data_IF_994705862330
#
_entry.id   IF_994705862330
#
_cell.length_a   1.000
_cell.length_b   1.000
_cell.length_c   1.000
_cell.angle_alpha   90.00
_cell.angle_beta   90.00
_cell.angle_gamma   90.00
#
_symmetry.space_group_name_H-M   'P 1'
#
loop_
_entity.id
_entity.type
_entity.pdbx_description
1 polymer ?
#
# COMPACT_ATOMS: atom_id res chain seq x y z
N UNK A 1 0.92 9.02 6.32
CA UNK A 1 1.58 7.86 5.29
C UNK A 1 1.85 7.72 4.01
N UNK A 2 2.63 6.78 3.63
CA UNK A 2 3.42 6.80 2.05
C UNK A 2 3.13 5.70 1.19
N UNK A 3 2.64 5.50 0.21
CA UNK A 3 1.99 4.14 -0.20
C UNK A 3 2.85 4.21 -1.82
N UNK A 4 3.40 2.90 -1.65
CA UNK A 4 4.37 2.76 -2.62
C UNK A 4 4.25 1.49 -3.17
N UNK A 5 4.09 1.79 -4.81
CA UNK A 5 3.34 0.67 -5.52
C UNK A 5 4.28 -0.43 -6.55
N UNK A 6 4.61 -1.52 -6.71
CA UNK A 6 5.03 -2.49 -7.15
C UNK A 6 3.89 -2.41 -8.38
N UNK A 7 4.34 -2.62 -9.22
CA UNK A 7 3.06 -2.97 -10.38
C UNK A 7 3.42 -4.28 -11.04
N UNK A 8 2.47 -4.87 -11.70
CA UNK A 8 2.03 -6.59 -11.31
C UNK A 8 1.41 -6.27 -12.46
N UNK A 9 1.65 -6.72 -13.96
CA UNK A 9 0.77 -7.73 -14.92
C UNK A 9 -0.12 -8.94 -14.27
N UNK A 10 -1.25 -8.84 -14.18
CA UNK A 10 -2.26 -9.42 -13.61
C UNK A 10 -3.85 -8.75 -13.88
N UNK A 11 -4.46 -9.74 -14.05
CA UNK A 11 -6.17 -9.61 -13.98
C UNK A 11 -7.06 -9.21 -12.47
N UNK A 12 -6.12 -9.60 -11.30
CA UNK A 12 -6.26 -9.01 -10.11
C UNK A 12 -6.95 -8.14 -10.05
N UNK A 13 -7.75 -7.83 -9.44
CA UNK A 13 -8.41 -6.53 -8.79
C UNK A 13 -7.78 -6.39 -7.20
N UNK A 14 -7.37 -5.21 -6.65
CA UNK A 14 -7.35 -4.82 -5.79
C UNK A 14 -7.69 -3.35 -4.87
N UNK A 15 -8.58 -3.53 -4.23
CA UNK A 15 -9.21 -2.13 -3.51
C UNK A 15 -8.73 -1.87 -2.18
N UNK A 16 -8.34 -0.46 -1.92
CA UNK A 16 -7.53 -0.22 -0.87
C UNK A 16 -8.16 0.89 -0.15
N UNK A 17 -8.94 1.13 1.06
CA UNK A 17 -9.10 2.33 2.04
C UNK A 17 -8.41 2.04 3.05
N UNK A 18 -7.88 3.72 3.34
CA UNK A 18 -7.34 4.18 4.33
C UNK A 18 -8.28 4.73 5.68
N UNK A 19 -7.80 4.18 6.92
CA UNK A 19 -8.10 5.13 8.31
C UNK A 19 -7.05 5.40 8.69
N UNK A 20 -6.69 6.89 8.70
CA UNK A 20 -5.30 7.18 9.65
C UNK A 20 -4.13 6.23 9.71
N UNK A 21 -3.43 5.41 10.37
CA UNK A 21 -2.44 4.30 10.05
C UNK A 21 -3.30 3.01 9.87
N UNK A 22 -4.03 2.80 9.67
CA UNK A 22 -4.46 1.45 9.46
C UNK A 22 -4.97 1.27 7.84
N UNK A 23 -5.20 0.19 6.82
CA UNK A 23 -5.91 0.05 5.98
C UNK A 23 -6.71 -1.19 5.36
N UNK A 24 -7.47 -1.34 4.87
CA UNK A 24 -9.15 -1.83 4.36
C UNK A 24 -8.37 -2.58 3.07
N UNK A 25 -7.60 -3.75 2.84
CA UNK A 25 -7.51 -4.16 1.50
C UNK A 25 -7.94 -5.42 1.08
N UNK A 26 -9.21 -5.65 -0.04
CA UNK A 26 -10.06 -6.70 -0.11
C UNK A 26 -10.57 -6.73 1.16
N UNK A 27 -11.02 -5.42 1.54
CA UNK A 27 -11.93 -6.03 3.01
C UNK A 27 -11.76 -6.53 4.33
N UNK A 28 -10.60 -6.80 3.96
CA UNK A 28 -9.17 -7.09 5.42
C UNK A 28 -8.71 -5.69 5.95
N UNK A 29 -9.44 -5.71 7.43
CA UNK A 29 -8.64 -4.26 7.79
C UNK A 29 -6.83 -5.06 8.40
N UNK A 30 -5.76 -3.81 7.98
CA UNK A 30 -4.37 -4.25 9.09
C UNK A 30 -4.56 -2.81 9.14
N UNK A 31 -4.12 -2.84 10.74
CA UNK A 31 -4.01 -2.05 11.45
C UNK A 31 -2.45 -1.60 11.97
N UNK A 32 -1.61 -0.61 12.00
CA UNK A 32 -0.49 -0.09 11.70
C UNK A 32 -0.23 0.74 13.32
N UNK A 33 -0.78 0.87 13.53
CA UNK A 33 -0.86 2.04 14.92
C UNK A 33 0.12 1.52 15.66
N UNK A 34 0.56 0.29 15.84
CA UNK A 34 1.61 0.02 16.67
C UNK A 34 2.83 -0.16 16.08
N UNK A 35 3.20 0.54 14.83
CA UNK A 35 4.46 0.56 14.48
C UNK A 35 4.83 2.04 15.11
N UNK A 36 5.81 1.80 16.13
CA UNK A 36 6.33 3.33 16.21
C UNK A 36 7.28 3.74 15.75
N UNK A 37 7.66 5.41 16.09
CA UNK A 37 8.77 5.81 15.31
C UNK A 37 10.21 4.68 15.43
N UNK A 38 10.97 5.10 14.14
CA UNK A 38 12.19 3.88 14.26
C UNK A 38 11.41 2.34 13.95
N UNK A 39 10.74 2.12 14.31
CA UNK A 39 10.17 0.58 14.15
C UNK A 39 9.79 0.14 12.64
N UNK A 40 10.31 -1.59 13.00
CA UNK A 40 9.46 -2.06 11.17
C UNK A 40 8.72 -3.03 11.97
N UNK A 41 7.78 -2.92 11.30
CA UNK A 41 7.04 -4.46 11.12
C UNK A 41 7.45 -5.25 10.10
N UNK A 42 8.04 -6.88 10.14
CA UNK A 42 8.46 -7.38 9.05
C UNK A 42 6.89 -8.06 8.33
N UNK A 43 7.43 -7.76 6.95
CA UNK A 43 6.13 -8.55 5.52
C UNK A 43 5.80 -9.95 6.26
N UNK A 44 6.55 -10.64 6.68
CA UNK A 44 6.52 -12.20 7.33
C UNK A 44 5.11 -11.89 8.60
N UNK A 45 5.28 -10.66 9.25
CA UNK A 45 3.88 -10.73 10.60
C UNK A 45 2.86 -10.10 9.96
N UNK A 46 2.38 -9.91 8.69
CA UNK A 46 1.96 -9.08 7.73
C UNK A 46 0.96 -10.48 7.35
N UNK A 47 -0.14 -10.45 7.56
CA UNK A 47 -0.72 -12.11 6.52
C UNK A 47 -1.77 -11.03 5.40
N UNK A 48 -0.86 -11.51 4.31
CA UNK A 48 -1.53 -10.05 2.74
C UNK A 48 -0.53 -9.65 2.03
N UNK A 49 -1.12 -10.70 0.98
CA UNK A 49 -0.14 -10.98 -0.54
C UNK A 49 0.01 -9.54 -1.08
N UNK A 50 -0.93 -8.59 -0.63
CA UNK A 50 -0.69 -7.27 -1.21
C UNK A 50 0.28 -6.33 -0.60
N UNK A 51 0.29 -6.25 0.75
CA UNK A 51 1.64 -5.54 1.27
C UNK A 51 2.68 -6.48 1.12
N UNK A 52 3.79 -5.70 0.17
CA UNK A 52 5.14 -6.32 0.03
C UNK A 52 5.90 -5.79 0.94
N UNK A 53 7.02 -6.50 1.57
CA UNK A 53 8.31 -6.10 2.18
C UNK A 53 7.50 -5.42 3.52
N UNK A 54 8.64 -5.05 4.38
CA UNK A 54 8.60 -4.30 5.77
C UNK A 54 7.51 -3.45 5.48
N UNK A 55 6.77 -2.52 7.08
CA UNK A 55 5.68 -1.81 7.15
C UNK A 55 7.12 -0.66 8.39
N UNK A 56 7.49 0.25 7.48
CA UNK A 56 8.21 0.99 8.86
C UNK A 56 7.54 2.73 9.09
N UNK A 57 8.12 3.34 10.39
CA UNK A 57 7.64 4.64 10.51
C UNK A 57 9.15 5.31 10.59
N UNK A 58 9.33 6.34 9.75
CA UNK A 58 10.12 7.33 9.66
C UNK A 58 9.82 8.88 9.85
N UNK A 59 10.02 9.54 10.40
CA UNK A 59 10.13 10.93 10.15
C UNK A 59 8.65 11.15 10.68
N UNK A 60 7.93 10.12 11.41
CA UNK A 60 6.44 10.19 11.89
C UNK A 60 5.61 9.75 11.06
N UNK A 61 5.99 9.67 9.55
CA UNK A 61 4.77 8.39 8.27
C UNK A 61 5.08 7.30 7.97
N UNK A 62 4.57 6.78 8.33
CA UNK A 62 4.18 5.08 7.99
C UNK A 62 4.37 4.99 6.47
N UNK A 63 5.61 3.95 6.05
CA UNK A 63 5.90 3.62 4.69
C UNK A 63 5.37 2.07 4.69
N UNK A 64 5.03 2.00 2.86
CA UNK A 64 3.74 0.76 3.47
C UNK A 64 4.04 0.76 1.01
N UNK A 65 4.73 -0.35 1.26
CA UNK A 65 4.61 -0.95 -0.30
C UNK A 65 4.01 -1.79 -0.99
N UNK A 66 2.36 -1.76 -1.73
CA UNK A 66 1.29 -2.34 -2.45
C UNK A 66 1.75 -2.65 -3.66
N UNK A 67 0.96 -4.01 -3.66
CA UNK A 67 0.95 -4.93 -5.22
C UNK A 67 0.53 -3.82 -6.22
N UNK A 68 0.33 -3.21 -7.45
CA UNK A 68 -0.45 -3.04 -8.01
C UNK A 68 -0.61 -3.69 -9.39
N UNK A 69 -1.93 -4.62 -9.38
CA UNK A 69 -2.13 -5.26 -10.74
C UNK A 69 -2.78 -4.16 -11.61
N UNK A 70 -2.16 -3.98 -12.63
CA UNK A 70 -2.82 -3.62 -13.95
C UNK A 70 -2.81 -4.97 -15.24
N UNK A 71 -3.24 -4.12 -16.13
CA UNK A 71 -3.68 -4.87 -17.52
C UNK A 71 -2.82 -4.59 -18.71
N UNK A 72 -2.39 -5.29 -19.40
CA UNK A 72 -1.60 -4.98 -20.33
C UNK A 72 -1.55 -4.19 -21.61
N UNK A 73 -2.49 -2.94 -21.56
CA UNK A 73 -3.12 -2.10 -22.32
C UNK A 73 -2.89 -0.48 -21.02
N UNK A 74 -2.04 -1.16 -19.73
CA UNK A 74 -2.00 0.16 -18.84
C UNK A 74 -0.90 1.08 -18.82
N UNK A 75 -2.01 2.23 -18.51
CA UNK A 75 -0.91 3.41 -18.63
C UNK A 75 0.89 3.29 -18.30
N UNK A 76 1.23 4.25 -18.57
CA UNK A 76 2.98 4.35 -18.31
C UNK A 76 2.78 4.84 -16.62
N UNK A 77 2.03 5.54 -15.83
CA UNK A 77 2.25 5.88 -14.76
C UNK A 77 1.25 4.70 -13.86
N UNK A 78 0.38 3.50 -14.28
CA UNK A 78 0.59 2.18 -13.75
C UNK A 78 1.53 1.33 -13.71
N UNK A 79 2.29 1.13 -15.13
CA UNK A 79 3.04 0.63 -15.09
C UNK A 79 4.74 1.13 -14.13
N UNK A 80 4.83 2.43 -14.14
CA UNK A 80 5.86 2.82 -13.03
C UNK A 80 5.15 3.97 -12.52
N UNK A 81 4.65 3.31 -11.24
CA UNK A 81 3.81 4.22 -10.59
C UNK A 81 5.24 5.00 -9.54
N UNK A 82 4.50 6.46 -9.34
CA UNK A 82 4.73 7.66 -8.31
C UNK A 82 4.57 6.80 -7.05
N UNK A 83 4.99 7.01 -5.97
CA UNK A 83 4.12 6.77 -4.81
C UNK A 83 3.22 8.15 -4.09
N UNK A 84 2.25 7.62 -3.75
CA UNK A 84 0.93 7.89 -3.51
C UNK A 84 1.46 8.67 -1.77
N UNK A 85 1.50 9.92 -1.83
CA UNK A 85 1.44 10.69 -0.30
C UNK A 85 0.79 11.23 0.36
N UNK A 86 0.77 10.86 1.33
CA UNK A 86 -0.10 10.85 2.15
C UNK A 86 -1.86 10.88 1.90
N UNK A 87 -2.43 10.08 1.12
CA UNK A 87 -3.92 9.89 0.81
C UNK A 87 -4.54 10.56 1.66
N UNK A 88 -5.40 11.10 1.62
CA UNK A 88 -7.00 11.17 2.31
C UNK A 88 -7.44 9.49 3.17
N UNK A 89 -8.19 9.85 3.90
CA UNK A 89 -8.85 8.94 4.66
C UNK A 89 -10.32 8.49 3.49
N UNK A 90 -10.57 7.59 2.99
CA UNK A 90 -11.26 6.33 2.21
C UNK A 90 -10.60 6.13 1.23
N UNK A 91 -11.27 5.77 -0.03
CA UNK A 91 -10.40 4.85 -0.95
C UNK A 91 -9.24 5.39 -1.37
N UNK A 92 -8.33 4.46 -1.52
CA UNK A 92 -7.35 5.26 -2.43
C UNK A 92 -7.36 5.12 -3.54
N UNK A 93 -7.20 5.88 -4.62
CA UNK A 93 -7.05 5.96 -5.94
C UNK A 93 -6.05 5.50 -6.91
N UNK A 94 -5.65 4.84 -7.67
CA UNK A 94 -4.81 3.96 -8.02
C UNK A 94 -4.42 4.43 -9.77
N UNK A 95 -3.12 4.95 -10.00
CA UNK A 95 -3.12 5.02 -11.31
C UNK A 95 -3.88 3.54 -12.28
N UNK A 96 -4.05 4.34 -13.52
CA UNK A 96 -4.34 3.06 -14.63
C UNK A 96 -3.98 2.83 -15.65
#
# INVERSE_FOLDING_TARGET
MNIHLTPQLSDRQVTVERDGDALTIDGRRFDFSGVTEGATLPESAIDCDVILGPVERIDGVLHVTLLLPHGAEASQAARFPAPINNPPNGPVEFPK
#
